data_IF_890366636299
#
_entry.id   IF_890366636299
#
_cell.length_a   1.000
_cell.length_b   1.000
_cell.length_c   1.000
_cell.angle_alpha   90.00
_cell.angle_beta   90.00
_cell.angle_gamma   90.00
#
_symmetry.space_group_name_H-M   'P 1'
#
loop_
_entity.id
_entity.type
_entity.pdbx_description
1 polymer ?
#
# COMPACT_ATOMS: atom_id res chain seq x y z
N UNK A 1 -32.06 2.00 -8.76
CA UNK A 1 -31.28 1.64 -6.97
C UNK A 1 -30.50 2.69 -6.59
N UNK A 2 -30.76 3.94 -5.38
CA UNK A 2 -29.50 4.97 -5.52
C UNK A 2 -28.68 4.23 -5.06
N UNK A 3 -27.50 4.58 -5.39
CA UNK A 3 -26.16 4.29 -4.66
C UNK A 3 -25.98 4.76 -3.27
N UNK A 4 -26.23 3.48 -2.48
CA UNK A 4 -25.92 4.67 -0.83
C UNK A 4 -24.39 4.65 -0.96
N UNK A 5 -23.85 5.53 -0.59
CA UNK A 5 -22.68 6.08 -0.55
C UNK A 5 -21.95 4.97 0.31
N UNK A 6 -20.77 4.58 -0.74
CA UNK A 6 -20.00 3.69 -0.37
C UNK A 6 -18.62 3.82 0.83
N UNK A 7 -19.00 5.39 0.90
CA UNK A 7 -17.86 6.50 2.00
C UNK A 7 -18.61 6.36 3.08
N UNK A 8 -17.91 6.00 4.20
CA UNK A 8 -18.46 5.90 6.19
C UNK A 8 -17.49 6.55 6.54
N UNK A 9 -18.07 6.70 7.89
CA UNK A 9 -17.23 7.39 9.00
C UNK A 9 -15.45 6.88 9.25
N UNK A 10 -15.43 5.56 8.53
CA UNK A 10 -14.00 5.19 8.58
C UNK A 10 -12.94 5.48 7.56
N UNK A 11 -13.64 6.50 6.57
CA UNK A 11 -12.87 6.63 5.52
C UNK A 11 -12.77 8.35 5.87
N UNK A 12 -13.31 9.37 6.31
CA UNK A 12 -13.37 10.36 7.34
C UNK A 12 -12.29 10.26 8.09
N UNK A 13 -12.01 9.62 8.91
CA UNK A 13 -11.24 8.72 9.78
C UNK A 13 -9.95 8.87 9.23
N UNK A 14 -10.01 7.71 8.23
CA UNK A 14 -8.85 7.68 7.31
C UNK A 14 -8.27 9.20 6.75
N UNK A 15 -9.04 9.84 5.90
CA UNK A 15 -8.73 11.09 5.30
C UNK A 15 -8.26 12.27 6.36
N UNK A 16 -8.84 12.34 7.75
CA UNK A 16 -8.41 13.34 8.52
C UNK A 16 -6.56 13.03 9.00
N UNK A 17 -6.59 11.44 9.12
CA UNK A 17 -5.50 11.04 9.44
C UNK A 17 -4.38 11.11 8.61
N UNK A 18 -4.48 10.81 7.51
CA UNK A 18 -4.14 11.23 6.46
C UNK A 18 -3.31 12.32 6.09
N UNK A 19 -4.12 13.47 6.14
CA UNK A 19 -4.41 14.93 6.28
C UNK A 19 -3.13 15.09 7.35
N UNK A 20 -4.05 15.40 8.39
CA UNK A 20 -2.82 15.37 10.00
C UNK A 20 -1.31 14.46 9.66
N UNK A 21 -1.28 13.28 9.87
CA UNK A 21 0.00 12.85 8.93
C UNK A 21 0.78 13.52 8.09
N UNK A 22 0.51 14.19 7.40
CA UNK A 22 1.41 14.93 5.99
C UNK A 22 1.37 15.83 6.53
N UNK A 23 0.64 16.95 7.48
CA UNK A 23 0.47 18.21 7.61
C UNK A 23 1.72 18.16 8.75
N UNK A 24 1.68 16.98 9.84
CA UNK A 24 2.69 16.52 10.36
C UNK A 24 3.75 16.58 9.70
N UNK A 25 4.39 15.89 8.79
CA UNK A 25 5.44 15.71 8.35
C UNK A 25 6.17 17.02 7.66
N UNK A 26 5.35 17.88 6.62
CA UNK A 26 5.80 18.76 6.37
C UNK A 26 6.29 20.28 7.17
N UNK A 27 5.39 20.02 8.26
CA UNK A 27 5.81 21.16 9.64
C UNK A 27 6.85 20.87 10.31
N UNK A 28 7.09 19.45 10.14
CA UNK A 28 7.91 19.01 11.19
C UNK A 28 7.47 18.53 12.76
N UNK A 29 5.80 18.33 12.79
CA UNK A 29 5.46 18.13 14.30
C UNK A 29 5.07 16.53 14.26
N UNK A 30 6.16 15.74 15.04
CA UNK A 30 6.19 14.21 15.13
C UNK A 30 5.27 14.20 15.94
N UNK A 31 4.77 14.95 16.96
CA UNK A 31 3.77 13.97 18.01
C UNK A 31 2.44 14.48 17.15
N UNK A 32 1.98 15.25 15.97
CA UNK A 32 1.21 14.94 15.17
C UNK A 32 1.01 13.16 14.28
N UNK A 33 2.19 13.32 13.98
CA UNK A 33 2.03 12.21 13.03
C UNK A 33 2.29 10.79 14.05
N UNK A 34 3.00 10.84 14.97
CA UNK A 34 2.78 9.96 15.71
C UNK A 34 1.34 9.62 16.65
N UNK A 35 0.40 10.32 16.39
CA UNK A 35 -0.73 10.15 16.70
C UNK A 35 -1.54 9.60 15.57
N UNK A 36 -1.91 10.24 14.71
CA UNK A 36 -2.31 10.26 13.15
C UNK A 36 -1.91 8.90 12.75
N UNK A 37 -0.26 8.83 12.33
CA UNK A 37 -0.14 7.88 11.67
C UNK A 37 -0.74 6.60 11.67
N UNK A 38 -0.22 6.09 12.92
CA UNK A 38 -1.43 4.71 13.27
C UNK A 38 -2.84 4.16 13.03
N UNK A 39 -3.54 5.56 13.03
CA UNK A 39 -5.10 5.45 12.71
C UNK A 39 -5.59 5.00 11.03
N UNK A 40 -4.43 5.48 10.29
CA UNK A 40 -4.49 5.39 8.44
C UNK A 40 -5.24 3.50 8.57
N UNK A 41 -4.19 2.65 8.93
CA UNK A 41 -4.67 1.47 8.44
C UNK A 41 -5.73 0.80 9.22
N UNK A 42 -5.93 1.37 10.94
CA UNK A 42 -7.34 0.80 11.33
C UNK A 42 -8.16 1.23 10.87
N UNK A 43 -8.32 2.30 10.51
CA UNK A 43 -9.21 2.62 9.73
C UNK A 43 -9.67 2.11 8.47
N UNK A 44 -8.86 1.63 7.66
CA UNK A 44 -9.48 0.57 6.87
C UNK A 44 -9.39 -0.87 7.48
N UNK A 45 -9.05 -0.95 8.56
CA UNK A 45 -9.27 -2.58 9.04
C UNK A 45 -11.01 -2.10 9.47
N UNK A 46 -11.76 -0.80 9.84
CA UNK A 46 -12.94 -0.83 10.18
C UNK A 46 -13.60 -1.04 8.89
N UNK A 47 -13.11 -0.32 7.62
CA UNK A 47 -13.57 -0.87 6.63
C UNK A 47 -13.76 -2.47 6.11
N UNK A 48 -13.20 -3.44 6.33
CA UNK A 48 -12.89 -4.44 6.43
C UNK A 48 -14.18 -5.39 7.14
N UNK A 49 -14.09 -4.81 8.38
CA UNK A 49 -14.82 -5.60 9.59
C UNK A 49 -15.93 -5.04 9.26
N UNK A 50 -16.38 -4.27 8.67
CA UNK A 50 -18.08 -3.57 8.42
C UNK A 50 -18.41 -4.43 6.99
N UNK A 51 -17.48 -4.71 6.12
CA UNK A 51 -17.89 -5.43 4.56
C UNK A 51 -17.92 -7.30 5.23
N UNK A 52 -17.65 -7.57 6.31
CA UNK A 52 -16.84 -9.12 6.24
C UNK A 52 -17.67 -10.26 6.34
N UNK A 53 -19.58 -9.90 6.20
CA UNK A 53 -20.86 -10.15 5.63
C UNK A 53 -20.59 -10.40 4.43
N UNK A 54 -20.23 -9.80 3.62
CA UNK A 54 -20.21 -9.72 2.07
C UNK A 54 -18.71 -10.06 1.34
N UNK A 55 -17.65 -10.13 2.16
CA UNK A 55 -16.76 -10.65 1.64
C UNK A 55 -16.17 -12.36 2.08
N UNK A 56 -15.34 -12.83 1.61
CA UNK A 56 -14.78 -13.88 1.99
C UNK A 56 -14.17 -14.24 3.37
N UNK A 57 -14.20 -14.97 4.58
CA UNK A 57 -13.71 -15.22 5.20
C UNK A 57 -12.22 -14.89 5.86
N UNK A 58 -11.40 -15.89 4.95
CA UNK A 58 -9.99 -15.67 4.58
C UNK A 58 -9.68 -14.52 3.76
N UNK A 59 -10.23 -13.97 2.99
CA UNK A 59 -9.83 -12.47 2.76
C UNK A 59 -10.14 -11.35 3.68
N UNK A 60 -10.93 -11.51 4.58
CA UNK A 60 -10.86 -10.72 5.63
C UNK A 60 -9.71 -10.99 6.71
N UNK A 61 -9.19 -12.17 7.10
CA UNK A 61 -8.37 -12.89 7.93
C UNK A 61 -7.28 -12.08 7.40
N UNK A 62 -6.67 -11.90 5.63
CA UNK A 62 -5.66 -11.56 5.51
C UNK A 62 -5.37 -10.13 5.28
N UNK A 63 -6.51 -9.70 4.47
CA UNK A 63 -6.79 -8.15 4.78
C UNK A 63 -6.03 -7.52 6.35
N UNK A 64 -7.18 -7.78 7.19
CA UNK A 64 -6.83 -7.58 8.65
C UNK A 64 -5.86 -8.27 9.14
N UNK A 65 -4.85 -8.73 9.34
CA UNK A 65 -3.47 -9.48 8.91
C UNK A 65 -2.46 -8.57 8.63
N UNK A 66 -2.75 -7.69 7.40
CA UNK A 66 -1.86 -7.57 6.65
C UNK A 66 -2.13 -5.67 7.14
N UNK A 67 -3.47 -5.38 7.47
CA UNK A 67 -3.89 -3.72 8.20
C UNK A 67 -2.73 -3.50 9.46
N UNK A 68 -3.56 -4.98 10.41
CA UNK A 68 -2.53 -4.78 11.71
C UNK A 68 -0.98 -4.97 11.45
N UNK A 69 -0.45 -5.29 10.68
CA UNK A 69 1.50 -5.34 10.58
C UNK A 69 1.57 -4.18 9.60
N UNK A 70 0.81 -3.82 8.92
CA UNK A 70 0.61 -1.68 8.44
C UNK A 70 0.99 -1.19 9.43
N UNK A 71 -0.15 -1.04 10.45
CA UNK A 71 -0.35 -0.20 11.73
C UNK A 71 0.82 -0.72 12.72
N UNK A 72 1.65 -1.65 12.60
CA UNK A 72 2.61 -2.04 13.81
C UNK A 72 4.23 -1.07 12.67
N UNK A 73 3.97 -1.50 11.29
CA UNK A 73 5.13 -0.76 10.36
C UNK A 73 5.38 0.76 10.65
N UNK A 74 3.55 1.43 10.19
CA UNK A 74 3.58 2.91 10.52
C UNK A 74 4.19 3.52 11.83
N UNK A 75 4.28 2.72 12.74
CA UNK A 75 4.81 3.07 14.25
C UNK A 75 6.55 3.18 13.89
N UNK A 76 6.86 2.31 14.01
CA UNK A 76 7.91 2.23 13.37
C UNK A 76 8.48 3.07 12.05
N UNK A 77 7.94 3.84 11.40
CA UNK A 77 8.21 4.16 10.30
C UNK A 77 7.85 5.83 10.61
N UNK A 78 7.70 6.21 11.91
CA UNK A 78 8.03 7.02 12.00
C UNK A 78 8.90 8.22 12.32
N UNK A 79 10.28 7.61 12.30
CA UNK A 79 11.55 7.95 12.46
C UNK A 79 12.10 6.84 11.59
N UNK A 80 12.12 7.42 10.32
CA UNK A 80 12.63 6.09 9.02
C UNK A 80 14.15 6.50 8.71
N UNK A 81 14.86 7.14 9.85
CA UNK A 81 16.42 7.51 9.52
C UNK A 81 17.03 6.97 10.48
N UNK A 82 16.58 6.13 11.51
CA UNK A 82 16.79 4.94 12.55
C UNK A 82 16.58 3.85 11.64
N UNK A 83 18.02 3.31 11.45
CA UNK A 83 17.87 2.03 11.02
C UNK A 83 17.41 0.77 11.23
N UNK A 84 17.43 0.15 12.35
CA UNK A 84 16.56 -0.55 13.08
C UNK A 84 15.02 -0.42 13.20
N UNK A 85 14.89 0.88 13.27
CA UNK A 85 13.32 1.24 12.92
C UNK A 85 13.16 0.96 11.98
N UNK A 86 13.52 1.16 10.80
CA UNK A 86 13.64 1.62 9.20
C UNK A 86 13.03 -0.09 9.21
N UNK A 87 14.26 -1.27 9.30
CA UNK A 87 14.33 -2.63 9.07
C UNK A 87 12.83 -3.32 9.81
N UNK A 88 12.75 -2.55 10.89
CA UNK A 88 11.33 -3.47 11.38
C UNK A 88 10.21 -3.29 11.17
N UNK A 89 10.39 -1.72 10.35
CA UNK A 89 9.06 -1.33 9.56
C UNK A 89 9.06 -1.93 8.74
N UNK A 90 9.85 -2.02 7.68
CA UNK A 90 9.81 -2.84 6.13
C UNK A 90 9.57 -4.27 6.02
N UNK A 91 9.62 -4.52 7.73
CA UNK A 91 9.35 -6.15 8.20
C UNK A 91 7.90 -6.35 8.46
N UNK A 92 7.15 -5.36 9.38
CA UNK A 92 6.21 -5.16 9.23
C UNK A 92 5.31 -5.27 7.91
N UNK A 93 5.55 -4.16 7.04
CA UNK A 93 5.37 -4.26 5.69
C UNK A 93 5.54 -5.40 4.75
N UNK A 94 6.55 -6.33 4.86
CA UNK A 94 6.58 -7.52 4.20
C UNK A 94 5.76 -8.69 4.45
N UNK A 95 4.68 -8.33 6.20
CA UNK A 95 4.27 -8.89 6.42
C UNK A 95 2.61 -8.83 5.65
N UNK A 96 2.45 -7.59 5.53
CA UNK A 96 1.22 -7.18 4.47
C UNK A 96 1.39 -7.28 3.51
N UNK A 97 2.90 -7.19 2.85
CA UNK A 97 2.42 -7.27 1.58
C UNK A 97 2.47 -9.18 1.45
N UNK A 98 2.84 -10.19 1.96
CA UNK A 98 2.63 -11.31 1.94
C UNK A 98 1.30 -11.84 2.06
N UNK A 99 0.48 -10.96 2.95
CA UNK A 99 -0.79 -11.25 2.94
C UNK A 99 -1.69 -10.86 1.68
N UNK A 100 -1.50 -9.60 1.34
CA UNK A 100 -1.63 -9.03 0.39
C UNK A 100 -1.56 -10.06 -1.39
N UNK A 101 -0.48 -10.06 -1.36
CA UNK A 101 -0.18 -11.55 -2.52
C UNK A 101 -0.82 -12.14 -2.27
N UNK A 102 -1.13 -12.77 -0.68
CA UNK A 102 -2.05 -14.35 -0.65
C UNK A 102 -3.38 -13.98 -1.27
N UNK A 103 -3.84 -13.14 -0.63
CA UNK A 103 -5.29 -12.64 -1.57
C UNK A 103 -5.56 -12.20 -2.72
N UNK A 104 -4.61 -11.79 -3.55
CA UNK A 104 -4.24 -11.94 -5.11
C UNK A 104 -4.54 -12.64 -5.75
N UNK A 105 -3.00 -13.60 -5.36
CA UNK A 105 -3.14 -14.86 -5.74
C UNK A 105 -4.26 -16.03 -5.58
N UNK A 106 -5.01 -15.69 -4.58
CA UNK A 106 -6.50 -16.70 -4.25
C UNK A 106 -7.50 -16.44 -5.39
N UNK A 107 -7.47 -14.53 -5.65
CA UNK A 107 -8.14 -14.56 -6.32
C UNK A 107 -8.49 -14.69 -8.32
N UNK A 108 -7.26 -15.62 -7.88
CA UNK A 108 -6.67 -15.36 -9.79
C UNK A 108 -5.72 -14.82 -10.42
N UNK A 109 -4.98 -13.35 -9.70
CA UNK A 109 -4.36 -12.79 -10.09
C UNK A 109 -2.89 -13.06 -10.49
N UNK A 110 -2.28 -12.94 -12.31
CA UNK A 110 -1.50 -13.76 -12.23
C UNK A 110 -0.23 -12.83 -12.83
N UNK A 111 0.78 -12.88 -12.60
CA UNK A 111 1.88 -11.79 -13.11
C UNK A 111 1.64 -11.74 -14.96
N UNK A 112 1.82 -10.62 -15.31
CA UNK A 112 2.12 -9.92 -16.28
C UNK A 112 3.53 -9.64 -16.18
N UNK A 113 3.97 -10.33 -17.85
CA UNK A 113 5.59 -9.62 -18.11
C UNK A 113 5.34 -7.94 -18.51
N UNK A 114 4.56 -7.15 -19.13
CA UNK A 114 5.00 -5.74 -18.70
C UNK A 114 4.13 -5.33 -17.60
N UNK A 115 3.95 -6.18 -16.79
CA UNK A 115 4.12 -5.53 -14.98
C UNK A 115 4.99 -5.65 -14.60
N UNK A 116 5.65 -6.74 -14.63
CA UNK A 116 7.14 -7.19 -13.80
C UNK A 116 8.07 -6.80 -14.47
N UNK A 117 8.52 -6.89 -15.56
CA UNK A 117 9.59 -6.34 -16.13
C UNK A 117 10.28 -4.87 -15.99
N UNK A 118 9.17 -3.81 -15.80
CA UNK A 118 9.60 -2.48 -15.46
C UNK A 118 9.89 -2.84 -13.82
N UNK A 119 9.19 -3.68 -12.78
CA UNK A 119 8.85 -3.52 -11.34
C UNK A 119 10.22 -3.95 -11.23
N UNK A 120 11.11 -5.15 -11.72
CA UNK A 120 12.20 -6.14 -11.38
C UNK A 120 13.44 -4.78 -11.67
N UNK A 121 13.43 -4.08 -12.93
CA UNK A 121 14.89 -3.42 -12.92
C UNK A 121 14.47 -2.53 -12.43
N UNK A 122 13.88 -1.77 -11.69
CA UNK A 122 13.14 -1.01 -11.14
C UNK A 122 13.90 -1.75 -9.50
N UNK A 123 13.42 -2.68 -8.87
CA UNK A 123 14.32 -2.93 -7.78
C UNK A 123 15.52 -3.43 -7.92
N UNK A 124 16.00 -4.01 -8.83
CA UNK A 124 17.20 -4.30 -9.17
C UNK A 124 17.88 -3.11 -8.88
N UNK A 125 17.78 -2.01 -9.74
CA UNK A 125 18.59 -0.81 -9.88
C UNK A 125 18.68 -0.02 -8.11
N UNK A 126 17.46 -0.18 -7.33
CA UNK A 126 16.94 0.11 -5.87
C UNK A 126 18.19 -0.96 -5.02
N UNK A 127 18.16 -2.05 -4.91
CA UNK A 127 19.07 -3.12 -4.57
C UNK A 127 20.52 -2.78 -4.21
N UNK A 128 20.46 -2.61 -6.08
CA UNK A 128 22.21 -2.42 -6.18
C UNK A 128 22.74 -0.78 -5.82
N UNK A 129 21.64 0.15 -5.79
CA UNK A 129 21.64 1.47 -5.11
C UNK A 129 22.04 1.33 -3.44
N UNK A 130 21.07 0.54 -2.59
CA UNK A 130 21.24 0.41 -0.93
C UNK A 130 22.43 -0.41 -0.80
N UNK A 131 22.79 -1.44 -1.82
CA UNK A 131 24.07 -2.19 -1.53
C UNK A 131 25.43 -1.61 -1.52
N UNK A 132 25.26 -0.40 -2.39
CA UNK A 132 26.37 0.03 -2.41
C UNK A 132 26.69 1.54 -1.18
N UNK A 133 25.28 2.44 -0.90
CA UNK A 133 25.46 3.60 0.00
C UNK A 133 24.89 3.11 1.19
N UNK A 134 24.25 2.17 1.73
CA UNK A 134 23.63 1.70 2.77
C UNK A 134 23.36 0.11 2.74
N UNK A 135 24.56 -0.40 3.66
CA UNK A 135 25.22 -2.27 3.08
C UNK A 135 24.01 -2.49 4.74
N UNK A 136 23.96 -2.20 5.27
CA UNK A 136 23.42 -2.46 6.82
C UNK A 136 21.89 -2.47 6.77
N UNK A 137 21.34 -2.14 5.87
CA UNK A 137 19.96 -2.32 5.44
C UNK A 137 19.58 -2.91 4.10
N UNK A 138 20.48 -2.96 3.79
CA UNK A 138 20.35 -3.62 1.94
C UNK A 138 19.70 -4.83 1.90
N UNK A 139 19.98 -5.56 2.31
CA UNK A 139 19.63 -6.75 2.42
C UNK A 139 17.92 -6.70 2.88
N UNK A 140 17.65 -6.40 4.03
CA UNK A 140 16.41 -6.81 4.89
C UNK A 140 15.29 -5.60 3.86
N UNK A 141 15.77 -4.27 3.48
CA UNK A 141 15.14 -3.49 2.45
C UNK A 141 14.91 -4.54 0.99
N UNK A 142 15.77 -5.18 0.25
CA UNK A 142 15.87 -5.90 -0.55
C UNK A 142 14.77 -6.91 -0.87
N UNK A 143 15.10 -7.64 0.50
CA UNK A 143 13.69 -8.77 0.66
C UNK A 143 12.64 -8.49 0.60
N UNK A 144 12.61 -6.95 1.66
CA UNK A 144 11.15 -6.59 1.26
C UNK A 144 10.57 -5.51 0.24
N UNK A 145 11.60 -5.26 -0.53
CA UNK A 145 11.24 -4.55 -1.97
C UNK A 145 10.82 -5.63 -3.04
N UNK A 146 11.15 -6.80 -2.64
CA UNK A 146 10.71 -8.16 -3.44
C UNK A 146 9.56 -8.48 -3.51
N UNK A 147 9.25 -8.45 -2.17
CA UNK A 147 7.78 -8.76 -1.64
C UNK A 147 6.71 -7.62 -2.39
N UNK A 148 7.25 -6.68 -1.88
CA UNK A 148 6.30 -5.43 -2.76
C UNK A 148 6.07 -4.90 -4.18
N UNK A 149 7.39 -5.62 -4.59
CA UNK A 149 7.78 -5.96 -6.10
C UNK A 149 6.43 -6.89 -6.96
N UNK A 150 5.78 -8.29 -6.26
CA UNK A 150 5.48 -9.37 -6.11
C UNK A 150 3.65 -9.03 -6.08
N UNK A 151 3.65 -8.27 -5.13
CA UNK A 151 2.57 -7.61 -5.24
C UNK A 151 1.74 -6.72 -6.02
N UNK A 152 2.77 -5.63 -6.41
CA UNK A 152 2.67 -4.20 -7.10
C UNK A 152 2.59 -5.06 -8.35
N UNK A 153 3.18 -6.30 -9.04
CA UNK A 153 2.70 -6.81 -10.44
C UNK A 153 1.33 -8.02 -10.12
N UNK A 154 1.00 -8.13 -9.30
CA UNK A 154 0.00 -9.44 -9.27
C UNK A 154 -1.47 -8.34 -8.95
N UNK A 155 -0.95 -6.92 -8.15
CA UNK A 155 -2.01 -6.03 -8.46
C UNK A 155 -2.44 -5.33 -9.75
N UNK A 156 -1.24 -5.44 -10.82
CA UNK A 156 -1.73 -4.77 -12.48
C UNK A 156 -1.96 -5.63 -13.22
N UNK A 157 -2.69 -6.77 -13.03
CA UNK A 157 -3.26 -7.80 -13.39
C UNK A 157 -5.07 -7.32 -13.99
N UNK A 158 -4.75 -7.11 -15.35
CA UNK A 158 -6.30 -6.68 -15.92
C UNK A 158 -6.99 -7.37 -15.73
N UNK A 159 -6.95 -8.55 -15.86
CA UNK A 159 -8.00 -9.45 -15.63
C UNK A 159 -8.90 -9.67 -14.06
N UNK A 160 -8.13 -9.22 -12.98
CA UNK A 160 -8.77 -8.58 -12.36
C UNK A 160 -10.11 -7.70 -12.30
N UNK A 161 -10.10 -6.54 -12.80
CA UNK A 161 -11.14 -5.94 -13.46
C UNK A 161 -11.79 -6.26 -14.77
N UNK A 162 -12.08 -6.77 -14.70
CA UNK A 162 -13.10 -7.36 -16.28
C UNK A 162 -14.06 -5.77 -16.61
N UNK A 163 -13.86 -5.28 -17.84
CA UNK A 163 -14.56 -4.56 -17.91
C UNK A 163 -13.90 -2.94 -17.99
N UNK A 164 -13.26 -2.75 -17.33
CA UNK A 164 -12.21 -1.88 -16.88
C UNK A 164 -11.14 -1.13 -18.27
N UNK A 165 -10.82 0.55 -18.54
CA UNK A 165 -10.25 0.31 -19.88
C UNK A 165 -8.73 0.51 -18.89
N UNK A 166 -7.72 -0.30 -19.75
CA UNK A 166 -6.53 -0.75 -19.81
C UNK A 166 -5.48 0.08 -20.46
N UNK A 167 -4.76 0.62 -20.15
CA UNK A 167 -3.50 1.49 -20.36
C UNK A 167 -2.05 0.70 -19.80
N UNK A 168 -1.11 0.56 -21.22
CA UNK A 168 0.21 -0.59 -20.87
C UNK A 168 -0.02 -1.25 -19.65
N UNK A 169 -0.99 -2.43 -20.44
CA UNK A 169 -1.58 -3.76 -19.45
C UNK A 169 -1.57 -3.63 -18.28
N UNK A 170 -2.16 -2.06 -17.70
CA UNK A 170 -2.65 -2.12 -16.09
C UNK A 170 -4.51 -1.10 -16.57
N UNK A 171 -5.61 -2.00 -15.44
CA UNK A 171 -7.00 -1.05 -15.22
C UNK A 171 -6.79 0.62 -14.82
N UNK A 172 -7.17 1.13 -15.94
CA UNK A 172 -7.26 2.35 -15.47
C UNK A 172 -8.30 2.86 -14.16
N UNK A 173 -8.19 3.43 -12.81
CA UNK A 173 -9.18 3.53 -12.23
C UNK A 173 -10.42 3.83 -12.53
N UNK A 174 -11.52 3.25 -11.93
CA UNK A 174 -12.98 4.11 -12.78
C UNK A 174 -13.63 3.29 -11.53
N UNK A 175 -14.77 3.42 -11.29
CA UNK A 175 -16.22 3.17 -10.94
C UNK A 175 -16.25 1.55 -10.22
N UNK A 176 -15.41 0.69 -10.84
CA UNK A 176 -15.04 -0.69 -10.62
C UNK A 176 -13.94 -0.61 -9.93
N UNK A 177 -14.09 -0.54 -8.37
CA UNK A 177 -13.18 -0.49 -7.37
C UNK A 177 -11.91 -1.70 -7.73
N UNK A 178 -12.25 -2.90 -8.62
CA UNK A 178 -11.40 -3.52 -8.79
C UNK A 178 -10.14 -3.54 -9.94
N UNK A 179 -10.21 -2.21 -10.28
CA UNK A 179 -9.73 -1.21 -11.41
C UNK A 179 -8.64 -0.34 -10.51
N UNK A 180 -8.84 -0.15 -9.41
CA UNK A 180 -8.02 0.84 -8.80
C UNK A 180 -6.51 0.08 -7.98
N UNK A 181 -6.64 -1.19 -8.12
CA UNK A 181 -5.35 -2.08 -7.69
C UNK A 181 -4.20 -2.17 -8.37
N UNK A 182 -4.12 -1.97 -9.55
CA UNK A 182 -3.13 -1.27 -10.01
C UNK A 182 -2.72 -0.24 -10.01
N UNK A 183 -2.99 0.45 -9.83
CA UNK A 183 -2.51 2.05 -9.59
C UNK A 183 -2.01 2.34 -8.07
N UNK A 184 -2.93 1.29 -6.72
CA UNK A 184 -2.54 1.12 -5.62
C UNK A 184 -0.89 0.62 -5.33
N UNK A 185 -0.95 -0.30 -6.21
CA UNK A 185 0.38 -1.07 -6.45
C UNK A 185 1.23 0.11 -6.54
N UNK A 186 1.20 0.58 -7.61
CA UNK A 186 1.97 1.53 -8.22
C UNK A 186 2.75 2.75 -7.22
N UNK A 187 0.76 3.07 -6.80
CA UNK A 187 1.94 4.34 -5.81
C UNK A 187 2.35 3.84 -4.79
N UNK A 188 2.26 2.75 -4.38
CA UNK A 188 2.90 2.09 -3.06
C UNK A 188 4.50 1.77 -3.51
N UNK A 189 4.96 1.12 -4.54
CA UNK A 189 6.58 1.37 -5.11
C UNK A 189 6.58 2.34 -5.32
N UNK A 190 6.19 3.60 -5.67
CA UNK A 190 6.61 4.77 -5.93
C UNK A 190 6.71 5.69 -4.35
N UNK A 191 6.18 5.12 -3.47
CA UNK A 191 6.08 5.92 -2.13
C UNK A 191 7.54 5.42 -1.21
N UNK A 192 7.99 3.89 -1.45
CA UNK A 192 9.02 3.31 -0.78
C UNK A 192 10.05 3.26 -1.62
N UNK A 193 10.03 3.62 -3.30
CA UNK A 193 11.10 4.17 -3.74
C UNK A 193 11.54 5.66 -3.34
N UNK A 194 11.00 6.53 -3.20
CA UNK A 194 11.09 7.85 -2.92
C UNK A 194 11.17 8.10 -1.06
N UNK A 195 11.45 6.63 -0.05
CA UNK A 195 12.15 6.60 1.25
C UNK A 195 13.53 6.41 0.97
N UNK A 196 13.51 5.49 -0.32
CA UNK A 196 15.07 5.07 -0.74
C UNK A 196 15.73 6.92 -1.45
N UNK A 197 15.30 7.04 -2.20
CA UNK A 197 15.85 8.15 -2.82
C UNK A 197 16.25 9.55 -1.00
N UNK A 198 14.99 9.59 -0.97
CA UNK A 198 14.79 10.57 0.41
C UNK A 198 16.11 10.50 1.23
N UNK A 199 16.25 9.35 1.91
CA UNK A 199 17.46 8.64 2.77
C UNK A 199 19.16 8.71 1.79
N UNK A 200 19.31 8.82 0.52
CA UNK A 200 20.13 8.59 -0.02
C UNK A 200 20.71 9.77 -0.64
N UNK A 201 19.93 10.67 -0.91
CA UNK A 201 20.22 12.37 -2.03
C UNK A 201 19.59 13.09 -1.34
N UNK A 202 18.17 13.04 -0.73
CA UNK A 202 17.85 14.58 -0.42
C UNK A 202 18.23 14.76 1.07
N UNK A 203 19.34 16.08 1.06
CA UNK A 203 19.90 16.49 2.11
C UNK A 203 18.88 17.87 2.38
N UNK A 204 19.06 18.57 3.68
CA UNK A 204 18.46 19.69 4.35
C UNK A 204 16.79 19.06 4.94
N UNK A 205 16.12 19.82 5.99
CA UNK A 205 15.08 19.71 6.56
C UNK A 205 13.95 19.67 5.61
N UNK A 206 13.78 20.70 5.15
CA UNK A 206 12.88 21.35 3.85
C UNK A 206 12.27 20.04 3.12
N UNK A 207 13.71 19.75 2.57
CA UNK A 207 13.36 18.91 1.19
C UNK A 207 13.25 17.47 1.77
N UNK A 208 13.55 17.04 3.09
CA UNK A 208 13.39 15.94 3.40
C UNK A 208 11.48 16.08 4.22
N UNK A 209 11.36 17.16 3.99
CA UNK A 209 9.74 17.07 4.85
C UNK A 209 9.08 17.31 3.84
N UNK A 210 9.60 17.91 2.84
CA UNK A 210 8.77 17.77 1.57
C UNK A 210 8.55 16.33 1.04
N UNK A 211 9.51 15.59 0.94
CA UNK A 211 9.71 14.19 0.45
C UNK A 211 8.48 13.57 1.47
N UNK A 212 8.72 13.82 2.18
CA UNK A 212 7.64 12.65 3.79
C UNK A 212 6.70 13.16 3.13
N UNK A 213 5.98 14.52 2.79
CA UNK A 213 5.01 14.67 2.71
C UNK A 213 4.30 14.05 1.55
N UNK A 214 5.23 13.56 0.64
CA UNK A 214 4.73 12.97 -0.24
C UNK A 214 4.58 11.72 -0.58
N UNK A 215 5.76 11.04 0.30
CA UNK A 215 5.99 9.85 0.51
C UNK A 215 4.54 8.90 1.48
N UNK A 216 3.98 9.90 2.23
CA UNK A 216 3.00 9.68 3.37
C UNK A 216 1.70 9.80 2.30
N UNK A 217 1.24 10.84 1.30
CA UNK A 217 -0.09 11.00 0.89
C UNK A 217 0.04 9.61 0.04
N UNK A 218 1.73 9.38 -0.60
CA UNK A 218 1.14 8.33 -1.69
C UNK A 218 1.06 6.82 -1.32
N UNK A 219 1.85 6.77 0.25
CA UNK A 219 1.42 5.65 1.02
C UNK A 219 -0.20 5.42 1.20
N UNK A 220 -0.48 6.58 1.93
CA UNK A 220 -1.79 6.46 1.85
C UNK A 220 -3.12 6.30 0.59
N UNK A 221 -2.79 7.20 -0.32
CA UNK A 221 -3.45 6.82 -1.86
C UNK A 221 -3.31 5.19 -1.66
N UNK A 222 -2.14 5.05 -1.65
CA UNK A 222 -2.03 3.01 -1.92
C UNK A 222 -2.77 2.09 -1.38
N UNK A 223 -2.75 2.68 0.22
CA UNK A 223 -3.36 1.61 1.05
C UNK A 223 -4.88 1.79 0.38
N UNK A 224 -5.32 2.90 0.87
CA UNK A 224 -7.01 2.83 0.30
C UNK A 224 -7.32 2.02 -1.07
N UNK A 225 -6.98 2.68 -2.13
CA UNK A 225 -6.86 1.80 -3.65
C UNK A 225 -7.17 -0.16 -3.21
N UNK A 226 -5.65 0.13 -2.55
CA UNK A 226 -5.31 -1.63 -2.58
C UNK A 226 -6.63 -2.15 -1.83
N UNK A 227 -6.62 -1.50 -0.61
CA UNK A 227 -7.90 -2.18 0.30
C UNK A 227 -9.40 -2.04 -0.39
N UNK A 228 -9.65 -1.71 -1.07
CA UNK A 228 -10.98 -0.96 -1.22
C UNK A 228 -10.93 -1.97 -2.94
N UNK A 229 -10.20 -1.85 -3.23
CA UNK A 229 -9.67 -2.90 -4.49
C UNK A 229 -10.10 -4.33 -4.10
N UNK A 230 -9.16 -5.12 -3.57
CA UNK A 230 -9.43 -6.19 -2.76
C UNK A 230 -11.01 -6.60 -1.72
N UNK A 231 -11.39 -5.44 -1.18
CA UNK A 231 -12.89 -5.75 -0.84
C UNK A 231 -13.70 -5.47 -1.89
N UNK A 232 -13.20 -4.91 -3.07
CA UNK A 232 -14.33 -5.10 -4.57
C UNK A 232 -14.07 -6.54 -4.94
N UNK A 233 -12.59 -7.53 -5.26
CA UNK A 233 -12.49 -8.42 -5.32
C UNK A 233 -13.19 -9.95 -4.61
N UNK A 234 -13.01 -9.33 -3.28
CA UNK A 234 -13.06 -10.17 -2.26
C UNK A 234 -15.33 -10.71 -2.12
N UNK A 235 -15.94 -10.00 -2.74
CA UNK A 235 -17.21 -9.71 -2.35
C UNK A 235 -17.99 -11.38 -2.95
N UNK A 236 -18.20 -12.07 -2.19
CA UNK A 236 -19.44 -13.04 -2.34
C UNK A 236 -20.24 -12.80 -3.21
N UNK A 237 -20.47 -13.35 -4.35
CA UNK A 237 -21.32 -12.91 -5.04
C UNK A 237 -22.54 -14.07 -5.00
N UNK A 238 -23.80 -12.95 -4.06
CA UNK A 238 -25.00 -13.68 -3.88
C UNK A 238 -25.68 -14.64 -5.01
N UNK A 239 -25.54 -16.05 -4.69
CA UNK A 239 -26.24 -16.87 -5.52
C UNK A 239 -27.72 -16.48 -5.10
N UNK A 240 -28.32 -15.84 -5.62
CA UNK A 240 -29.61 -15.72 -5.76
C UNK A 240 -30.43 -16.61 -7.13
N UNK A 241 -31.00 -17.88 -6.15
CA UNK A 241 -31.56 -18.03 -7.62
C UNK A 241 -32.17 -17.85 -8.67
N UNK A 242 -31.88 -18.57 -9.97
CA UNK A 242 -33.04 -18.33 -11.06
C UNK A 242 -33.56 -19.66 -10.56
#
# INVERSE_FOLDING_TARGET
MKSKNNWGVEHAVFAGATLATVVGAVTGRNRLQQVAKPLIAPALAARVLRRRTDTDPADVALLLAGLTAATVGDVFMIDPDDDARLVRGASSFAVMQVGYSALLLRRGARPTAPALLPRLAGWAGAAALLRSRAKEVATPLTAYGSLLGTTSTLSADPSLAPGADVVANVAVPGTDRRSWLGAGGMLFTASDGLIVLRRLFIRGERGRAGAEGVILASYAAAQLLLVEGMLALGRRRVTGRA
#
